data_IF_346542511478
#
_entry.id   IF_346542511478
#
_cell.length_a   1.000
_cell.length_b   1.000
_cell.length_c   1.000
_cell.angle_alpha   90.00
_cell.angle_beta   90.00
_cell.angle_gamma   90.00
#
_symmetry.space_group_name_H-M   'P 1'
#
loop_
_entity.id
_entity.type
_entity.pdbx_description
1 polymer ?
#
# COMPACT_ATOMS: atom_id res chain seq x y z
N UNK A 1 -0.75 14.33 -2.96
CA UNK A 1 -2.11 13.92 -3.10
C UNK A 1 -3.69 14.04 -1.49
N UNK A 2 -4.24 15.03 -1.61
CA UNK A 2 -4.95 15.15 -0.88
C UNK A 2 -6.19 13.83 -0.70
N UNK A 3 -6.73 13.05 0.10
CA UNK A 3 -7.88 12.48 -0.04
C UNK A 3 -8.71 12.84 1.13
N UNK A 4 -10.11 13.48 0.80
CA UNK A 4 -11.52 13.36 1.72
C UNK A 4 -12.53 12.60 2.19
N UNK A 5 -12.22 11.64 2.87
CA UNK A 5 -13.43 10.61 2.92
C UNK A 5 -14.86 11.44 3.41
N UNK A 6 -15.81 11.00 2.91
CA UNK A 6 -17.21 11.56 3.63
C UNK A 6 -17.05 11.60 5.00
N UNK A 7 -17.24 12.47 5.25
CA UNK A 7 -17.83 12.07 6.86
C UNK A 7 -19.04 11.61 7.32
N UNK A 8 -18.92 10.48 8.56
CA UNK A 8 -19.71 9.64 8.75
C UNK A 8 -21.01 10.89 9.66
N UNK A 9 -22.86 10.80 8.99
CA UNK A 9 -22.99 11.85 9.67
C UNK A 9 -23.43 11.73 11.22
N UNK A 10 -23.08 12.28 11.69
CA UNK A 10 -23.28 12.98 13.02
C UNK A 10 -21.78 13.41 13.56
N UNK A 11 -20.46 13.47 12.79
CA UNK A 11 -19.28 13.94 12.85
C UNK A 11 -18.72 15.32 12.36
N UNK A 12 -18.18 15.87 13.09
CA UNK A 12 -17.69 17.31 12.48
C UNK A 12 -16.52 17.09 12.29
N UNK A 13 -15.21 16.29 12.28
CA UNK A 13 -14.44 15.92 12.34
C UNK A 13 -13.97 15.36 10.99
N UNK A 14 -12.95 15.98 10.23
CA UNK A 14 -12.31 15.41 8.83
C UNK A 14 -11.21 14.71 9.03
N UNK A 15 -10.69 13.90 8.29
CA UNK A 15 -9.17 13.51 7.65
C UNK A 15 -8.53 13.80 6.35
N UNK A 16 -7.75 13.99 6.61
CA UNK A 16 -7.36 14.96 5.20
C UNK A 16 -5.57 13.60 5.55
N UNK A 17 -5.30 12.82 3.95
CA UNK A 17 -4.85 12.48 3.77
C UNK A 17 -3.62 12.19 2.67
N UNK A 18 -2.55 13.17 3.07
CA UNK A 18 -1.47 13.39 2.25
C UNK A 18 -0.26 12.72 2.12
N UNK A 19 0.09 12.13 0.74
CA UNK A 19 0.75 11.11 0.21
C UNK A 19 1.82 12.06 -0.95
N UNK A 20 3.13 11.21 -0.74
CA UNK A 20 4.14 11.42 -1.08
C UNK A 20 5.47 10.14 -1.54
N UNK A 21 6.16 10.61 -2.66
CA UNK A 21 7.29 9.04 -2.68
C UNK A 21 8.36 9.75 -1.61
N UNK A 22 8.79 8.39 -1.01
CA UNK A 22 9.97 7.91 -0.36
C UNK A 22 10.51 6.58 -0.42
N UNK A 23 11.69 7.23 -0.45
CA UNK A 23 13.04 6.03 -0.63
C UNK A 23 13.39 5.24 1.00
N UNK A 24 13.24 3.81 0.83
CA UNK A 24 13.67 3.33 2.50
C UNK A 24 14.90 4.06 3.02
N UNK A 25 15.91 4.30 1.75
CA UNK A 25 16.91 4.28 2.71
C UNK A 25 17.36 5.86 3.01
N UNK A 26 16.07 6.40 3.21
CA UNK A 26 16.24 7.43 3.45
C UNK A 26 15.63 7.88 4.95
N UNK A 27 15.14 6.66 5.36
CA UNK A 27 14.48 6.91 6.66
C UNK A 27 15.31 5.48 7.65
N UNK A 28 15.83 4.27 7.10
CA UNK A 28 16.10 3.04 7.59
C UNK A 28 17.18 3.25 8.61
N UNK A 29 18.31 4.07 8.59
CA UNK A 29 19.19 4.62 8.66
C UNK A 29 19.52 5.58 10.06
N UNK A 30 18.43 6.38 10.16
CA UNK A 30 18.36 7.27 10.98
C UNK A 30 18.40 6.89 12.83
N UNK A 31 18.85 7.75 13.44
CA UNK A 31 18.47 6.94 15.13
C UNK A 31 16.71 7.96 15.47
N UNK A 32 17.07 6.72 16.66
CA UNK A 32 15.92 7.53 16.84
C UNK A 32 14.72 8.84 16.63
N UNK A 33 16.17 10.05 17.49
CA UNK A 33 16.30 11.03 17.28
C UNK A 33 15.69 12.16 15.77
N UNK A 34 16.60 11.60 15.13
CA UNK A 34 16.47 12.42 13.89
C UNK A 34 15.14 11.58 12.82
N UNK A 35 15.02 10.63 13.18
CA UNK A 35 13.48 9.77 12.75
C UNK A 35 12.56 10.30 13.38
N UNK A 36 11.99 10.71 14.16
CA UNK A 36 11.41 11.56 15.33
C UNK A 36 11.03 13.10 14.15
N UNK A 37 12.37 13.97 14.59
CA UNK A 37 12.74 15.15 13.78
C UNK A 37 12.23 15.09 12.45
N UNK A 38 12.48 14.28 11.44
CA UNK A 38 12.35 14.10 9.92
C UNK A 38 10.46 13.65 9.89
N UNK A 39 9.93 13.03 10.60
CA UNK A 39 8.43 12.48 10.52
C UNK A 39 8.30 14.06 10.64
N UNK A 40 8.71 14.65 12.13
CA UNK A 40 7.96 16.01 12.68
C UNK A 40 8.05 17.44 11.44
N UNK A 41 9.12 17.33 10.26
CA UNK A 41 9.65 18.28 9.38
C UNK A 41 8.47 17.96 8.14
N UNK A 42 8.07 16.15 8.20
CA UNK A 42 7.15 15.77 6.94
C UNK A 42 6.34 16.47 7.36
N UNK A 43 5.46 16.56 8.52
CA UNK A 43 4.33 16.73 8.82
C UNK A 43 3.98 18.35 8.67
N UNK A 44 5.36 19.41 9.25
CA UNK A 44 5.08 20.41 9.37
C UNK A 44 4.80 21.12 7.70
N UNK A 45 6.17 20.56 7.01
CA UNK A 45 6.05 20.86 5.57
C UNK A 45 4.52 20.63 4.80
N UNK A 46 3.72 19.47 5.00
CA UNK A 46 2.07 19.33 4.35
C UNK A 46 1.60 20.09 4.82
N UNK A 47 1.52 20.78 6.40
CA UNK A 47 0.60 21.92 6.71
C UNK A 47 0.89 22.60 6.09
N UNK A 48 2.59 23.13 5.82
CA UNK A 48 2.83 24.62 4.90
C UNK A 48 1.72 24.25 3.65
N UNK A 49 2.33 23.47 3.08
CA UNK A 49 1.31 22.74 1.67
C UNK A 49 -0.13 23.16 1.61
N UNK A 50 -1.06 22.69 2.69
CA UNK A 50 -2.03 22.44 3.05
C UNK A 50 -2.66 24.03 3.14
N UNK A 51 -1.70 24.83 3.76
CA UNK A 51 -2.14 26.34 4.46
C UNK A 51 -2.75 27.02 3.35
N UNK A 52 -1.83 27.07 1.78
CA UNK A 52 -2.31 27.58 0.70
C UNK A 52 -4.09 27.14 0.48
N UNK A 53 -4.34 26.12 0.74
CA UNK A 53 -5.78 25.51 0.19
C UNK A 53 -6.78 25.98 1.45
N UNK A 54 -6.11 25.98 2.35
CA UNK A 54 -7.53 25.59 3.64
C UNK A 54 -6.43 26.67 4.71
N UNK A 55 -7.04 27.98 4.62
CA UNK A 55 -6.68 29.06 5.97
C UNK A 55 -6.59 28.39 6.91
N UNK A 56 -5.48 28.89 7.81
CA UNK A 56 -5.00 28.55 9.39
C UNK A 56 -5.68 27.10 9.38
N UNK A 57 -5.24 26.41 8.67
CA UNK A 57 -5.45 25.29 8.85
C UNK A 57 -4.40 24.28 9.99
N UNK A 58 -3.28 24.77 10.81
CA UNK A 58 -2.69 24.45 11.94
C UNK A 58 -3.52 25.15 12.92
N UNK A 59 -4.17 25.78 13.11
CA UNK A 59 -4.93 25.97 14.38
C UNK A 59 -6.71 25.18 14.03
N UNK A 60 -6.81 24.12 13.17
CA UNK A 60 -7.79 23.43 13.02
C UNK A 60 -7.16 21.92 13.10
N UNK A 61 -6.12 21.62 12.93
CA UNK A 61 -5.77 20.18 13.37
C UNK A 61 -5.52 19.63 14.54
N UNK A 62 -5.96 18.71 15.10
CA UNK A 62 -6.34 18.37 16.46
C UNK A 62 -5.19 17.20 16.51
N UNK A 63 -4.97 16.33 15.42
CA UNK A 63 -3.87 15.41 15.59
C UNK A 63 -2.96 15.08 13.72
N UNK A 64 -1.91 14.92 13.70
CA UNK A 64 -1.31 14.64 12.28
C UNK A 64 -0.18 13.42 12.94
N UNK A 65 -0.19 12.76 12.10
CA UNK A 65 0.70 11.70 12.21
C UNK A 65 1.32 11.63 10.69
N UNK A 66 2.48 11.01 10.69
CA UNK A 66 3.46 10.65 9.21
C UNK A 66 3.54 9.32 9.83
N UNK A 67 3.17 8.22 8.62
CA UNK A 67 3.69 7.23 7.89
C UNK A 67 4.84 6.78 7.15
N UNK A 68 6.14 6.58 7.31
CA UNK A 68 7.52 6.45 6.46
C UNK A 68 7.29 4.97 6.10
N UNK A 69 8.40 4.47 5.20
CA UNK A 69 8.74 3.30 4.70
C UNK A 69 8.66 2.38 5.67
N UNK A 70 9.32 2.68 6.89
CA UNK A 70 9.72 1.80 7.93
C UNK A 70 8.57 1.56 8.64
N UNK A 71 7.58 2.52 8.66
CA UNK A 71 6.55 1.80 9.12
C UNK A 71 5.82 1.00 8.39
N UNK A 72 5.53 1.34 7.17
CA UNK A 72 4.78 0.48 6.21
C UNK A 72 5.43 -1.34 6.25
N UNK A 73 6.87 -1.12 6.49
CA UNK A 73 7.52 -2.31 6.59
C UNK A 73 6.98 -2.98 8.08
N UNK A 74 7.24 -2.12 9.09
CA UNK A 74 7.10 -2.64 10.47
C UNK A 74 5.76 -3.10 10.37
N UNK A 75 4.59 -2.60 9.93
CA UNK A 75 3.18 -3.40 10.05
C UNK A 75 2.59 -4.41 8.67
N UNK A 76 3.22 -4.53 7.19
CA UNK A 76 2.89 -4.58 6.14
C UNK A 76 3.57 -6.35 5.77
N UNK A 77 4.92 -6.11 6.70
CA UNK A 77 6.51 -6.85 6.19
C UNK A 77 6.69 -6.57 4.87
N UNK A 78 6.31 -6.01 3.82
CA UNK A 78 6.49 -5.64 2.77
C UNK A 78 8.26 -4.92 2.59
N UNK A 79 9.10 -5.70 1.85
CA UNK A 79 10.15 -5.59 1.33
C UNK A 79 10.50 -3.63 1.65
N UNK A 80 11.30 -3.27 2.16
CA UNK A 80 11.73 -2.17 1.94
C UNK A 80 10.82 -1.16 2.09
N UNK A 81 9.59 -1.61 3.11
CA UNK A 81 8.82 -0.55 3.12
C UNK A 81 7.56 -0.53 1.99
N UNK A 82 7.96 -1.27 0.89
CA UNK A 82 6.97 -0.97 -0.51
C UNK A 82 5.42 -1.18 -0.22
N UNK A 83 4.51 0.03 -0.81
CA UNK A 83 3.21 0.39 -0.63
C UNK A 83 2.86 -0.78 -1.71
N UNK A 84 3.62 -1.04 -3.02
CA UNK A 84 2.23 -1.57 -3.53
C UNK A 84 3.21 -2.89 -3.89
N UNK A 85 2.82 -3.88 -3.27
CA UNK A 85 3.34 -4.69 -3.32
C UNK A 85 4.83 -5.41 -4.02
N UNK A 86 4.91 -6.49 -5.01
CA UNK A 86 5.78 -7.19 -5.86
C UNK A 86 6.20 -6.04 -7.10
N UNK A 87 7.33 -6.23 -7.33
CA UNK A 87 7.90 -5.12 -8.79
C UNK A 87 6.91 -5.57 -9.89
N UNK A 88 6.69 -4.93 -10.87
CA UNK A 88 5.64 -5.43 -12.01
C UNK A 88 6.50 -6.57 -12.67
N UNK A 89 7.77 -6.99 -12.54
CA UNK A 89 7.72 -8.89 -13.17
C UNK A 89 7.25 -9.54 -12.32
N UNK A 90 6.85 -9.11 -10.56
CA UNK A 90 6.50 -10.14 -9.73
C UNK A 90 5.48 -10.83 -10.51
N UNK A 91 4.31 -10.18 -10.68
CA UNK A 91 3.09 -10.55 -11.77
C UNK A 91 3.21 -11.93 -12.57
N UNK A 92 4.53 -11.82 -13.30
CA UNK A 92 4.73 -13.17 -14.45
C UNK A 92 5.12 -14.17 -13.89
N UNK A 93 6.51 -13.60 -12.69
CA UNK A 93 6.32 -14.86 -11.36
C UNK A 93 5.77 -15.28 -11.11
N UNK A 94 4.79 -14.92 -10.01
CA UNK A 94 3.81 -15.48 -9.66
C UNK A 94 2.58 -16.27 -10.19
N UNK A 95 2.66 -15.82 -11.80
CA UNK A 95 1.23 -16.68 -12.02
C UNK A 95 2.43 -18.38 -12.89
N UNK A 96 3.64 -18.25 -12.83
CA UNK A 96 4.36 -19.09 -13.42
C UNK A 96 4.86 -20.00 -12.31
N UNK A 97 4.34 -19.91 -11.17
CA UNK A 97 4.39 -20.59 -10.23
C UNK A 97 4.30 -22.24 -9.86
N UNK A 98 3.06 -22.55 -10.28
CA UNK A 98 2.23 -23.72 -10.42
C UNK A 98 3.28 -24.36 -11.63
N UNK A 99 3.80 -24.14 -12.73
CA UNK A 99 4.47 -24.55 -13.09
C UNK A 99 5.80 -24.92 -13.22
N UNK A 100 6.61 -24.50 -12.08
CA UNK A 100 7.77 -24.79 -11.76
C UNK A 100 7.37 -25.62 -9.88
N UNK A 101 6.58 -25.53 -9.76
CA UNK A 101 6.28 -26.15 -8.21
C UNK A 101 4.81 -26.27 -8.34
N UNK A 102 4.34 -28.13 -9.05
CA UNK A 102 2.69 -28.16 -8.72
C UNK A 102 1.94 -28.12 -7.81
N UNK A 103 0.84 -27.26 -8.07
CA UNK A 103 0.17 -27.38 -7.00
C UNK A 103 0.11 -25.63 -6.19
N UNK A 104 1.12 -25.22 -6.68
CA UNK A 104 1.78 -23.63 -5.33
C UNK A 104 1.34 -22.97 -6.06
N UNK A 105 0.22 -22.21 -5.87
CA UNK A 105 -0.51 -20.60 -6.42
C UNK A 105 -0.32 -19.96 -5.61
N UNK A 106 0.58 -18.39 -5.96
CA UNK A 106 0.36 -16.76 -5.16
C UNK A 106 -0.96 -16.04 -5.62
N UNK A 107 -1.65 -15.57 -4.55
CA UNK A 107 -2.62 -14.62 -4.68
C UNK A 107 -2.07 -13.60 -3.87
N UNK A 108 -3.24 -12.21 -4.34
CA UNK A 108 -2.86 -11.32 -3.60
C UNK A 108 -1.84 -9.42 -4.12
N UNK A 109 -1.98 -9.10 -3.96
CA UNK A 109 -1.21 -7.69 -4.05
C UNK A 109 0.49 -7.87 -4.87
N UNK A 110 0.27 -7.87 -6.08
CA UNK A 110 1.27 -7.98 -6.95
C UNK A 110 1.31 -7.04 -7.95
N UNK A 111 2.75 -6.63 -8.01
CA UNK A 111 3.07 -5.43 -9.36
C UNK A 111 2.07 -4.17 -8.99
N UNK A 112 1.83 -3.46 -9.38
CA UNK A 112 1.41 -1.91 -10.00
C UNK A 112 0.29 -2.24 -9.74
N UNK A 113 -0.38 -2.94 -11.22
CA UNK A 113 -1.41 -3.55 -12.13
C UNK A 113 -2.37 -4.04 -10.74
N UNK A 114 -1.99 -5.25 -10.43
CA UNK A 114 -2.90 -6.21 -9.13
C UNK A 114 -2.02 -5.84 -7.87
N UNK A 115 -2.19 -4.45 -7.60
CA UNK A 115 -2.24 -3.86 -6.27
C UNK A 115 -3.09 -3.24 -5.51
N UNK A 116 -2.89 -2.89 -4.15
CA UNK A 116 -3.97 -2.27 -3.35
C UNK A 116 -5.77 -3.26 -3.55
N UNK A 117 -6.50 -2.88 -2.74
CA UNK A 117 -7.50 -3.65 -2.54
C UNK A 117 -8.40 -4.37 -3.72
N UNK A 118 -8.29 -3.14 -4.55
CA UNK A 118 -9.24 -4.00 -5.93
C UNK A 118 -8.74 -5.07 -7.06
N UNK A 119 -6.98 -4.43 -6.90
CA UNK A 119 -6.33 -5.22 -7.09
C UNK A 119 -5.87 -6.75 -7.06
N UNK A 120 -5.55 -6.90 -5.68
CA UNK A 120 -5.54 -7.84 -5.30
C UNK A 120 -6.59 -8.77 -5.07
N UNK A 121 -7.94 -8.55 -5.01
CA UNK A 121 -8.97 -8.85 -5.02
C UNK A 121 -9.07 -9.67 -6.68
N UNK A 122 -9.24 -8.63 -7.46
CA UNK A 122 -8.94 -8.96 -8.57
C UNK A 122 -8.12 -10.24 -9.35
N UNK A 123 -6.82 -10.08 -8.87
CA UNK A 123 -5.91 -11.01 -8.38
C UNK A 123 -6.56 -12.09 -8.09
N UNK A 124 -6.74 -12.54 -7.16
CA UNK A 124 -7.30 -13.53 -6.33
C UNK A 124 -8.40 -14.11 -6.94
N UNK A 125 -9.33 -13.97 -7.99
CA UNK A 125 -10.22 -14.20 -8.92
C UNK A 125 -9.64 -14.92 -9.90
N UNK A 126 -8.79 -14.56 -10.53
CA UNK A 126 -7.82 -14.99 -11.49
C UNK A 126 -6.60 -16.35 -10.89
N UNK A 127 -6.35 -16.09 -10.20
CA UNK A 127 -5.84 -17.18 -9.30
C UNK A 127 -7.25 -18.84 -9.17
N UNK A 128 -8.11 -17.96 -8.51
CA UNK A 128 -9.01 -19.09 -8.10
C UNK A 128 -9.68 -19.46 -9.13
N UNK A 129 -9.35 -19.31 -10.32
CA UNK A 129 -10.25 -19.89 -11.88
C UNK A 129 -8.93 -20.46 -12.30
N UNK A 130 -7.63 -20.14 -11.81
CA UNK A 130 -6.37 -21.16 -12.53
C UNK A 130 -6.22 -22.57 -11.31
N UNK A 131 -6.55 -22.68 -9.77
CA UNK A 131 -6.97 -23.41 -9.18
C UNK A 131 -8.12 -24.58 -9.07
N UNK A 132 -9.09 -23.75 -10.26
CA UNK A 132 -9.90 -24.61 -10.59
C UNK A 132 -9.57 -25.39 -11.37
N UNK A 133 -9.01 -24.73 -12.38
CA UNK A 133 -8.51 -25.49 -13.90
C UNK A 133 -7.56 -26.87 -13.22
N UNK A 134 -6.87 -26.68 -11.75
CA UNK A 134 -5.95 -27.56 -12.31
C UNK A 134 -6.68 -28.93 -11.13
N UNK A 135 -7.53 -28.46 -10.43
CA UNK A 135 -8.07 -29.70 -9.38
C UNK A 135 -8.96 -29.98 -10.53
N UNK A 136 -9.64 -29.86 -11.92
CA UNK A 136 -10.58 -30.04 -12.19
C UNK A 136 -10.20 -31.12 -13.15
N UNK A 137 -9.72 -32.55 -13.32
CA UNK A 137 -8.78 -33.18 -14.43
C UNK A 137 -10.00 -32.75 -15.64
N UNK A 138 -8.54 -32.91 -16.76
CA UNK A 138 -9.75 -33.11 -17.90
C UNK A 138 -10.68 -33.80 -18.66
N UNK A 139 -12.00 -33.81 -18.12
CA UNK A 139 -12.86 -34.97 -18.98
C UNK A 139 -12.31 -35.42 -20.35
N UNK A 140 -11.68 -36.53 -20.10
CA UNK A 140 -11.30 -37.03 -21.68
C UNK A 140 -12.81 -37.90 -22.54
N UNK A 141 -12.37 -36.74 -23.32
CA UNK A 141 -13.83 -36.56 -24.44
C UNK A 141 -13.14 -37.94 -25.42
N UNK A 142 -13.81 -39.04 -24.75
CA UNK A 142 -13.82 -40.69 -25.54
C UNK A 142 -14.75 -40.21 -26.73
#
# INVERSE_FOLDING_TARGET
>A
SFYYPETRPGHDRYVIVSSTNARFEDWANLSEEEYAASKQDLVDTTLDCLEQYVPNIREKVDHAEASTPVTFQHYTKHWRGSSFGTKFEGLDVSRKLPEQIGGLFHAGSVGIIMSGWLGAVNYGVIVSNDVDKYLTPAVATV
#
